data_IF_729945190454
#
_entry.id   IF_729945190454
#
_cell.length_a   1.000
_cell.length_b   1.000
_cell.length_c   1.000
_cell.angle_alpha   90.00
_cell.angle_beta   90.00
_cell.angle_gamma   90.00
#
_symmetry.space_group_name_H-M   'P 1'
#
loop_
_entity.id
_entity.type
_entity.pdbx_description
1 polymer ?
#
# COMPACT_ATOMS: atom_id res chain seq x y z
N UNK A 1 8.81 41.99 -15.22
CA UNK A 1 8.27 40.45 -14.93
C UNK A 1 8.50 40.83 -13.23
N UNK A 2 6.99 41.69 -13.11
CA UNK A 2 7.53 42.22 -11.43
C UNK A 2 6.26 41.41 -11.14
N UNK A 3 6.69 40.50 -9.87
CA UNK A 3 5.82 39.99 -8.91
C UNK A 3 5.67 38.73 -8.86
N UNK A 4 6.67 37.91 -9.47
CA UNK A 4 6.87 36.61 -9.74
C UNK A 4 7.73 36.11 -8.29
N UNK A 5 8.28 36.85 -7.63
CA UNK A 5 9.18 36.59 -6.64
C UNK A 5 8.81 35.81 -5.51
N UNK A 6 7.51 36.47 -4.83
CA UNK A 6 6.28 35.89 -3.95
C UNK A 6 5.81 34.67 -4.00
N UNK A 7 5.55 34.20 -5.10
CA UNK A 7 4.69 33.47 -5.56
C UNK A 7 6.21 31.84 -5.86
N UNK A 8 7.09 32.15 -5.97
CA UNK A 8 8.22 31.12 -6.23
C UNK A 8 9.53 32.43 -6.07
N UNK A 9 10.42 31.93 -4.58
CA UNK A 9 11.50 32.64 -4.40
C UNK A 9 12.70 31.88 -4.33
N UNK A 10 12.63 30.06 -4.94
CA UNK A 10 13.70 29.23 -5.59
C UNK A 10 13.93 29.67 -6.72
N UNK A 11 13.12 29.77 -7.79
CA UNK A 11 13.05 29.75 -9.43
C UNK A 11 13.68 31.09 -9.41
N UNK A 12 13.18 32.30 -8.92
CA UNK A 12 13.49 33.60 -8.64
C UNK A 12 15.54 33.46 -8.56
N UNK A 13 15.82 32.83 -7.27
CA UNK A 13 17.03 32.94 -6.72
C UNK A 13 17.86 31.95 -7.64
N UNK A 14 17.36 30.73 -8.39
CA UNK A 14 18.24 29.89 -8.86
C UNK A 14 18.81 31.05 -10.59
N UNK A 15 17.64 31.68 -11.20
CA UNK A 15 17.67 32.53 -12.28
C UNK A 15 18.25 33.71 -11.74
N UNK A 16 18.98 34.19 -10.78
CA UNK A 16 19.62 35.51 -10.16
C UNK A 16 21.03 34.56 -9.97
N UNK A 17 21.38 33.46 -10.03
CA UNK A 17 22.50 32.71 -9.32
C UNK A 17 22.87 32.17 -10.95
N UNK A 18 22.01 31.07 -11.70
CA UNK A 18 22.61 31.27 -13.25
C UNK A 18 22.99 32.87 -14.39
N UNK A 19 22.22 33.68 -13.49
CA UNK A 19 22.76 35.00 -14.30
C UNK A 19 24.25 35.63 -13.87
N UNK A 20 24.00 35.81 -12.40
CA UNK A 20 25.77 36.03 -11.84
C UNK A 20 26.93 34.85 -12.39
N UNK A 21 26.55 33.50 -12.68
CA UNK A 21 27.62 32.62 -12.94
C UNK A 21 27.85 32.77 -14.63
N UNK A 22 27.13 33.63 -15.63
CA UNK A 22 27.21 33.33 -16.48
C UNK A 22 27.51 34.68 -17.43
N UNK A 23 27.27 35.68 -16.51
CA UNK A 23 27.13 37.14 -16.97
C UNK A 23 28.68 38.24 -16.23
N UNK A 24 28.95 37.62 -14.91
CA UNK A 24 29.63 38.30 -14.00
C UNK A 24 28.93 39.51 -13.96
N UNK A 25 27.95 40.27 -13.49
CA UNK A 25 27.38 41.65 -13.63
C UNK A 25 27.99 42.11 -12.68
N UNK A 26 28.22 43.73 -13.14
CA UNK A 26 29.11 44.23 -12.22
C UNK A 26 27.53 44.84 -11.05
N UNK A 27 28.17 45.61 -10.20
CA UNK A 27 27.81 46.82 -9.05
C UNK A 27 25.89 47.10 -10.04
N UNK A 28 26.55 47.40 -11.06
CA UNK A 28 25.55 48.44 -11.49
C UNK A 28 24.74 47.78 -12.48
N UNK A 29 25.37 46.62 -12.95
CA UNK A 29 24.22 45.47 -13.53
C UNK A 29 23.34 44.67 -12.22
N UNK A 30 23.57 44.32 -11.51
CA UNK A 30 23.52 44.14 -10.36
C UNK A 30 22.18 45.23 -9.73
N UNK A 31 22.03 46.68 -9.71
CA UNK A 31 20.99 47.27 -9.63
C UNK A 31 20.34 46.75 -10.28
N UNK A 32 20.19 46.81 -11.19
CA UNK A 32 19.54 46.75 -12.72
C UNK A 32 18.53 45.68 -12.57
N UNK A 33 19.13 44.54 -12.77
CA UNK A 33 18.64 43.08 -12.24
C UNK A 33 17.93 43.06 -11.02
N UNK A 34 18.52 43.48 -10.09
CA UNK A 34 17.34 43.67 -8.44
C UNK A 34 15.96 44.72 -8.96
N UNK A 35 16.31 45.77 -10.07
CA UNK A 35 14.94 46.62 -10.17
C UNK A 35 14.30 46.32 -11.10
N UNK A 36 14.45 45.09 -12.01
CA UNK A 36 13.88 44.51 -12.86
C UNK A 36 13.13 43.39 -12.21
N UNK A 37 14.01 42.47 -11.03
CA UNK A 37 13.25 41.08 -11.09
C UNK A 37 12.18 40.96 -9.81
N UNK A 38 12.81 42.14 -9.10
CA UNK A 38 12.02 42.55 -7.92
C UNK A 38 11.27 43.88 -7.31
N UNK A 39 10.07 43.82 -6.67
CA UNK A 39 9.53 45.21 -6.43
C UNK A 39 9.89 45.65 -5.07
N UNK A 40 9.80 47.30 -5.19
CA UNK A 40 10.37 47.67 -4.35
C UNK A 40 10.56 47.57 -2.56
N UNK A 41 9.58 46.63 -2.05
CA UNK A 41 9.46 45.77 -1.08
C UNK A 41 10.00 44.65 -0.95
N UNK A 42 10.07 43.99 -2.06
CA UNK A 42 10.90 43.17 -1.87
C UNK A 42 12.70 42.90 -1.84
N UNK A 43 12.88 44.20 -2.74
CA UNK A 43 13.98 44.53 -2.69
C UNK A 43 14.57 44.96 -1.23
N UNK A 44 13.76 45.70 -0.60
CA UNK A 44 14.25 46.15 0.69
C UNK A 44 14.22 45.02 1.73
N UNK A 45 13.54 44.01 1.54
CA UNK A 45 13.54 42.71 2.91
C UNK A 45 14.54 41.78 1.86
N UNK A 46 14.97 41.80 0.63
CA UNK A 46 16.23 41.44 0.31
C UNK A 46 17.88 41.48 0.79
N UNK A 47 18.02 43.17 0.70
CA UNK A 47 18.89 44.18 1.05
C UNK A 47 19.09 44.17 2.88
N UNK A 48 18.06 43.96 3.24
CA UNK A 48 18.22 43.88 4.92
C UNK A 48 18.39 42.81 5.30
N UNK A 49 17.84 41.53 4.75
CA UNK A 49 18.58 40.16 4.64
C UNK A 49 20.50 39.63 4.68
N UNK A 50 20.53 40.61 3.62
CA UNK A 50 21.90 40.66 3.09
C UNK A 50 22.71 41.62 3.82
N UNK A 51 22.47 42.31 4.65
CA UNK A 51 23.31 43.22 6.09
C UNK A 51 23.22 42.28 7.00
N UNK A 52 21.87 41.45 7.26
CA UNK A 52 21.90 40.65 8.65
C UNK A 52 23.57 39.78 8.02
N UNK A 53 23.30 39.17 7.29
CA UNK A 53 24.13 38.29 6.88
C UNK A 53 25.90 38.68 7.41
N UNK A 54 26.23 40.12 6.25
CA UNK A 54 27.73 40.64 6.56
C UNK A 54 27.83 40.84 8.27
N UNK A 55 26.56 41.48 9.21
CA UNK A 55 26.88 41.71 10.30
C UNK A 55 27.19 40.54 11.46
N UNK A 56 26.56 39.40 10.65
CA UNK A 56 27.17 37.93 11.62
C UNK A 56 28.24 37.53 11.38
N UNK A 57 28.57 37.62 10.25
CA UNK A 57 30.35 37.44 10.12
C UNK A 57 31.32 38.22 10.62
N UNK A 58 30.85 39.04 10.56
CA UNK A 58 31.51 41.03 11.63
C UNK A 58 31.62 40.38 12.62
N UNK A 59 30.41 39.84 13.35
CA UNK A 59 30.34 39.38 15.00
C UNK A 59 31.32 38.45 15.56
N UNK A 60 32.12 37.37 14.23
CA UNK A 60 32.82 36.66 14.37
C UNK A 60 34.00 36.72 13.85
N UNK A 61 34.73 37.81 13.14
CA UNK A 61 36.05 38.43 13.22
C UNK A 61 36.24 39.68 12.78
N UNK A 62 37.03 39.56 14.06
CA UNK A 62 37.46 41.35 14.77
C UNK A 62 38.00 41.71 13.72
N UNK A 63 38.55 41.56 12.37
CA UNK A 63 39.16 42.03 11.80
C UNK A 63 38.35 42.20 10.40
N UNK A 64 37.34 42.10 10.09
CA UNK A 64 36.16 42.35 9.12
C UNK A 64 36.54 44.04 9.08
N UNK A 65 36.23 44.78 7.96
CA UNK A 65 36.15 45.83 7.16
C UNK A 65 34.74 45.63 6.83
N UNK A 66 34.50 47.26 7.26
CA UNK A 66 32.86 48.34 7.67
C UNK A 66 32.08 47.65 6.61
N UNK A 67 30.93 47.06 7.05
CA UNK A 67 29.86 47.06 6.36
C UNK A 67 29.55 47.35 5.16
N UNK A 68 29.95 49.18 4.82
CA UNK A 68 29.74 49.48 3.66
C UNK A 68 31.16 48.81 2.37
N UNK A 69 32.15 48.25 3.04
CA UNK A 69 32.87 47.76 2.34
C UNK A 69 32.88 46.47 1.41
N UNK A 70 31.72 46.01 1.60
CA UNK A 70 31.14 44.39 1.40
C UNK A 70 29.46 44.60 1.08
N UNK A 71 28.92 45.52 1.53
CA UNK A 71 27.79 46.14 0.89
C UNK A 71 27.11 47.44 0.70
N UNK A 72 27.94 48.56 -0.65
CA UNK A 72 27.79 49.38 -0.71
C UNK A 72 26.98 50.14 -1.19
N UNK A 73 25.89 50.96 -0.73
CA UNK A 73 24.83 51.87 -0.82
C UNK A 73 25.06 52.35 -2.35
N UNK A 74 25.66 53.17 -2.05
CA UNK A 74 26.36 53.96 -3.53
C UNK A 74 27.51 53.28 -4.41
N UNK A 75 27.52 53.47 -6.00
CA UNK A 75 28.48 52.60 -6.77
C UNK A 75 29.87 52.97 -6.41
N UNK A 76 30.67 51.51 -5.66
CA UNK A 76 31.87 51.52 -4.97
C UNK A 76 33.12 51.90 -6.24
N UNK A 77 32.33 51.76 -7.49
CA UNK A 77 33.27 51.66 -8.75
C UNK A 77 34.56 50.91 -8.60
N UNK A 78 33.98 49.41 -8.18
CA UNK A 78 34.80 48.28 -8.67
C UNK A 78 35.46 48.10 -9.62
N UNK A 79 36.89 48.20 -10.01
CA UNK A 79 37.41 47.79 -10.92
C UNK A 79 37.65 46.19 -11.30
N UNK A 80 37.41 45.79 -12.09
CA UNK A 80 37.23 44.18 -12.91
C UNK A 80 38.85 43.60 -12.39
N UNK A 81 39.32 44.19 -13.23
CA UNK A 81 40.96 44.02 -13.23
C UNK A 81 41.93 43.80 -12.07
N UNK A 82 41.39 44.69 -10.84
CA UNK A 82 41.87 44.21 -9.56
C UNK A 82 41.41 43.23 -8.61
N UNK A 83 41.91 42.58 -8.65
CA UNK A 83 41.85 41.01 -7.69
C UNK A 83 41.49 40.82 -6.23
N UNK A 84 41.68 42.11 -5.11
CA UNK A 84 40.88 42.85 -4.18
C UNK A 84 39.49 42.70 -4.33
N UNK A 85 39.41 44.01 -5.20
CA UNK A 85 37.83 44.12 -5.86
C UNK A 85 36.91 43.67 -6.57
N UNK A 86 37.42 42.50 -7.25
CA UNK A 86 36.73 41.22 -8.07
C UNK A 86 36.66 40.70 -5.99
N UNK A 87 37.19 40.31 -5.46
CA UNK A 87 36.35 39.62 -4.10
C UNK A 87 35.67 40.19 -3.71
N UNK A 88 35.39 41.59 -4.10
CA UNK A 88 34.55 42.47 -2.93
C UNK A 88 33.09 42.24 -3.92
N UNK A 89 33.50 42.33 -5.09
CA UNK A 89 32.35 42.10 -6.16
C UNK A 89 31.72 40.21 -5.99
N UNK A 90 32.68 39.86 -5.69
CA UNK A 90 31.80 38.47 -5.62
C UNK A 90 31.02 38.03 -4.85
N UNK A 91 31.86 39.31 -3.26
CA UNK A 91 30.89 38.41 -1.96
C UNK A 91 30.04 39.44 -1.95
N UNK A 92 29.88 40.97 -2.90
CA UNK A 92 28.48 41.74 -2.97
C UNK A 92 27.27 41.01 -3.62
N UNK A 93 27.62 40.39 -5.09
CA UNK A 93 26.51 38.97 -5.71
C UNK A 93 26.40 38.20 -4.66
N UNK A 94 26.90 37.03 -4.04
CA UNK A 94 26.83 36.54 -3.20
C UNK A 94 25.70 36.77 -2.13
N UNK A 95 26.02 38.29 -1.38
CA UNK A 95 24.92 38.70 -0.39
C UNK A 95 23.67 38.53 -1.12
N UNK A 96 23.58 39.38 -1.86
CA UNK A 96 22.31 39.45 -2.76
C UNK A 96 21.80 38.20 -3.11
N UNK A 97 22.47 37.47 -3.72
CA UNK A 97 21.30 35.72 -4.02
C UNK A 97 20.95 35.35 -2.85
N UNK A 98 22.00 35.69 -1.08
CA UNK A 98 21.49 35.17 0.03
C UNK A 98 20.56 35.89 0.33
N UNK A 99 20.02 36.94 0.27
CA UNK A 99 19.11 38.18 0.59
C UNK A 99 17.99 37.32 -0.11
N UNK A 100 18.18 37.34 -1.22
CA UNK A 100 17.06 36.75 -2.46
C UNK A 100 17.06 35.28 -1.52
N UNK A 101 17.61 34.37 -1.16
CA UNK A 101 17.07 33.27 -1.10
C UNK A 101 16.31 33.14 0.40
N UNK A 102 16.39 34.28 1.67
CA UNK A 102 16.15 33.98 2.72
C UNK A 102 14.83 35.35 2.82
N UNK A 103 15.04 36.39 2.13
CA UNK A 103 14.10 37.47 2.42
C UNK A 103 12.64 36.96 2.48
N UNK A 104 12.16 35.95 2.00
CA UNK A 104 11.04 35.60 2.22
C UNK A 104 10.71 34.43 2.75
N UNK A 105 10.70 34.40 4.59
CA UNK A 105 10.30 33.11 5.57
C UNK A 105 9.93 32.02 4.69
N UNK A 106 10.37 30.75 4.25
CA UNK A 106 9.45 29.63 4.09
C UNK A 106 8.39 29.55 4.98
N UNK A 107 7.31 29.33 4.37
CA UNK A 107 6.22 29.40 5.45
C UNK A 107 6.30 28.01 6.00
N UNK A 108 6.12 27.85 7.48
CA UNK A 108 6.57 26.98 8.36
C UNK A 108 4.67 25.90 8.32
N UNK A 109 4.58 25.36 7.49
CA UNK A 109 3.98 24.21 7.31
C UNK A 109 3.83 22.76 7.94
N UNK A 110 4.46 23.08 9.02
CA UNK A 110 4.53 21.48 10.03
C UNK A 110 3.49 20.83 9.94
N UNK A 111 2.15 21.39 9.65
CA UNK A 111 1.09 20.54 9.57
C UNK A 111 0.83 19.50 8.48
N UNK A 112 1.55 19.77 6.96
CA UNK A 112 1.88 19.40 5.54
C UNK A 112 3.35 17.74 6.06
N UNK A 113 4.17 18.10 7.30
CA UNK A 113 5.23 17.04 7.57
C UNK A 113 4.54 16.11 8.53
N UNK A 114 3.78 16.35 9.89
CA UNK A 114 2.47 15.35 10.66
C UNK A 114 1.53 14.87 9.63
N UNK A 115 1.72 15.37 8.23
CA UNK A 115 0.54 14.15 7.59
C UNK A 115 1.06 12.87 6.77
N UNK A 116 2.37 13.33 6.97
CA UNK A 116 2.92 12.15 6.20
C UNK A 116 3.30 10.96 7.18
N UNK A 117 2.33 9.93 6.79
CA UNK A 117 2.61 8.34 7.77
C UNK A 117 3.33 7.36 6.56
N UNK A 118 3.63 6.80 7.02
CA UNK A 118 4.56 5.37 6.56
C UNK A 118 3.37 4.45 6.06
N UNK A 119 3.41 4.40 5.21
CA UNK A 119 2.52 2.99 4.11
C UNK A 119 2.74 1.82 4.91
N UNK A 120 1.47 1.41 4.54
CA UNK A 120 1.74 -0.70 5.06
C UNK A 120 3.20 -1.21 4.47
N UNK A 121 3.71 -1.36 3.27
CA UNK A 121 4.14 -1.82 2.75
C UNK A 121 5.60 -0.63 2.31
N UNK A 122 6.07 0.12 2.67
CA UNK A 122 6.70 0.89 2.84
C UNK A 122 8.26 0.94 3.77
N UNK A 123 8.94 0.70 3.23
CA UNK A 123 10.57 0.56 3.98
C UNK A 123 10.67 1.62 4.96
N UNK A 124 11.21 1.90 6.14
CA UNK A 124 11.57 2.37 6.98
C UNK A 124 12.49 3.75 6.38
N UNK A 125 13.81 3.22 5.52
CA UNK A 125 14.21 4.28 5.04
C UNK A 125 13.70 4.95 4.02
N UNK A 126 12.44 4.66 3.08
CA UNK A 126 12.06 5.54 2.19
C UNK A 126 11.18 5.71 2.72
N UNK A 127 10.23 6.01 3.59
CA UNK A 127 9.66 6.71 4.19
C UNK A 127 9.99 7.96 5.14
N UNK A 128 11.03 8.07 5.84
CA UNK A 128 12.69 8.81 6.07
C UNK A 128 12.48 9.68 5.01
N UNK A 129 13.23 8.83 4.40
CA UNK A 129 13.43 9.95 2.84
C UNK A 129 12.13 10.82 2.50
N UNK A 130 10.83 10.40 2.47
CA UNK A 130 9.92 11.05 2.10
C UNK A 130 9.70 12.37 2.96
N UNK A 131 9.45 11.89 4.02
CA UNK A 131 9.42 13.22 5.11
C UNK A 131 10.76 13.96 5.24
N UNK A 132 12.16 13.62 4.87
CA UNK A 132 13.12 14.92 4.26
C UNK A 132 12.86 15.50 3.28
N UNK A 133 12.18 15.12 2.13
CA UNK A 133 12.16 15.40 1.14
C UNK A 133 10.57 16.99 1.49
N UNK A 134 9.58 16.11 2.62
CA UNK A 134 8.70 17.14 2.49
C UNK A 134 8.96 18.08 3.51
N UNK A 135 9.88 17.68 4.50
CA UNK A 135 10.53 19.09 5.60
C UNK A 135 11.41 19.97 4.62
N UNK A 136 12.28 19.29 3.90
CA UNK A 136 12.51 20.69 2.76
C UNK A 136 11.74 21.70 1.74
N UNK A 137 10.64 20.88 1.66
CA UNK A 137 9.77 21.30 0.67
C UNK A 137 8.92 22.43 1.68
N UNK A 138 8.27 22.47 2.46
CA UNK A 138 7.27 23.08 3.05
C UNK A 138 7.60 23.23 4.57
N UNK A 139 8.91 23.22 4.92
CA UNK A 139 9.24 23.88 6.12
C UNK A 139 11.04 24.31 5.42
N UNK A 140 11.54 25.50 6.54
CA UNK A 140 13.14 25.80 7.05
C UNK A 140 13.51 24.96 7.89
N UNK A 141 13.61 23.28 7.98
CA UNK A 141 14.16 22.67 8.70
C UNK A 141 15.31 22.52 7.92
N UNK A 142 16.92 22.57 9.42
CA UNK A 142 17.86 22.53 8.81
C UNK A 142 18.19 21.24 9.94
N UNK A 143 18.67 20.48 8.36
CA UNK A 143 18.56 18.55 9.24
C UNK A 143 20.20 18.58 10.01
N UNK A 144 20.89 19.56 9.39
CA UNK A 144 22.11 19.50 10.43
C UNK A 144 22.28 20.12 11.72
N UNK A 145 20.79 21.05 11.72
CA UNK A 145 20.89 21.50 13.28
C UNK A 145 20.79 20.47 14.03
N UNK A 146 20.92 19.85 14.87
CA UNK A 146 20.76 19.15 16.54
C UNK A 146 18.71 19.45 16.87
N UNK A 147 18.09 20.51 16.78
CA UNK A 147 16.78 20.97 17.30
C UNK A 147 15.93 20.17 16.30
N UNK A 148 16.19 20.18 15.02
CA UNK A 148 15.18 20.24 13.68
C UNK A 148 15.17 18.47 13.33
N UNK A 149 16.73 18.45 13.63
CA UNK A 149 17.27 16.98 12.95
C UNK A 149 16.35 15.90 14.71
N UNK A 150 16.25 16.42 15.66
CA UNK A 150 15.42 15.39 17.10
C UNK A 150 13.97 15.87 16.45
N UNK A 151 13.08 16.93 16.10
CA UNK A 151 11.83 16.93 15.38
C UNK A 151 11.64 15.84 14.28
N UNK A 152 12.28 15.76 13.36
CA UNK A 152 12.18 15.18 12.21
C UNK A 152 12.38 13.45 12.80
N UNK A 153 13.06 13.29 13.85
CA UNK A 153 12.94 11.81 14.43
C UNK A 153 11.74 11.44 15.13
N UNK A 154 11.74 12.61 16.15
CA UNK A 154 10.11 12.41 17.06
C UNK A 154 8.87 12.05 15.46
N UNK A 155 9.13 12.27 14.58
CA UNK A 155 8.19 12.73 13.28
C UNK A 155 7.74 11.09 13.15
N UNK A 156 9.08 10.66 12.70
CA UNK A 156 9.33 9.52 12.42
C UNK A 156 9.17 8.39 13.37
N UNK A 157 9.42 8.28 14.55
CA UNK A 157 8.88 7.23 15.47
C UNK A 157 7.00 7.33 15.72
N UNK A 158 6.44 8.32 15.35
CA UNK A 158 5.10 8.59 15.99
C UNK A 158 4.68 8.20 14.65
N UNK A 159 4.77 8.53 13.36
CA UNK A 159 4.35 8.42 12.29
C UNK A 159 4.51 7.19 11.43
N UNK A 160 5.24 6.07 11.92
CA UNK A 160 6.15 5.07 11.67
C UNK A 160 4.64 3.64 12.01
N UNK A 161 4.66 2.72 11.35
CA UNK A 161 3.56 1.39 11.40
C UNK A 161 3.29 1.22 12.95
N UNK A 162 2.30 0.79 13.22
CA UNK A 162 2.35 0.40 14.66
C UNK A 162 3.01 -0.62 15.57
N UNK A 163 3.68 -1.36 14.60
CA UNK A 163 4.21 -2.49 15.01
C UNK A 163 6.02 -1.89 15.21
N UNK A 164 6.01 -1.14 14.22
CA UNK A 164 7.71 -0.44 14.15
C UNK A 164 7.75 0.76 15.34
N UNK A 165 6.76 1.60 15.50
CA UNK A 165 6.60 2.33 16.22
C UNK A 165 6.78 1.85 17.94
N UNK A 166 5.90 0.48 17.82
CA UNK A 166 6.41 0.15 19.45
C UNK A 166 7.59 -0.05 19.83
N UNK A 167 7.84 -0.91 18.66
CA UNK A 167 9.81 -0.95 18.39
C UNK A 167 10.58 -0.12 18.76
N UNK A 168 9.99 1.06 18.29
CA UNK A 168 11.41 2.32 18.59
C UNK A 168 11.07 3.17 19.47
N UNK A 169 9.87 2.80 20.40
CA UNK A 169 9.73 3.28 21.53
C UNK A 169 10.38 2.57 22.75
N UNK A 170 10.48 1.46 22.55
CA UNK A 170 11.18 0.74 23.39
C UNK A 170 12.67 1.21 23.65
N UNK A 171 12.87 1.48 22.95
CA UNK A 171 14.79 1.88 22.43
C UNK A 171 14.93 2.95 23.35
N UNK A 172 15.06 3.25 24.36
CA UNK A 172 15.78 4.58 25.60
C UNK A 172 17.01 4.92 25.53
N UNK A 173 17.66 5.92 25.95
CA UNK A 173 18.94 6.59 25.87
C UNK A 173 19.43 7.06 24.72
N UNK A 174 20.36 7.04 24.29
CA UNK A 174 21.15 7.85 22.92
C UNK A 174 20.51 6.77 22.13
N UNK A 175 20.64 5.86 22.02
CA UNK A 175 19.75 4.62 20.82
C UNK A 175 18.22 5.40 20.30
N UNK A 176 17.95 5.86 21.13
CA UNK A 176 16.37 6.93 20.93
C UNK A 176 16.44 7.94 19.99
N UNK A 177 17.92 8.70 20.27
CA UNK A 177 18.16 10.14 19.38
C UNK A 177 19.25 9.58 18.06
N UNK A 178 19.75 8.57 17.85
CA UNK A 178 20.22 8.06 16.98
C UNK A 178 19.86 7.42 15.85
N UNK A 179 19.46 8.00 14.89
CA UNK A 179 18.55 7.97 13.65
C UNK A 179 19.09 6.17 13.01
N UNK A 180 20.61 6.51 12.54
CA UNK A 180 20.58 4.84 12.60
C UNK A 180 20.36 3.79 13.00
N UNK A 181 20.41 3.78 14.51
CA UNK A 181 20.00 3.07 15.00
C UNK A 181 18.44 2.46 15.31
N UNK A 182 17.76 3.77 14.91
CA UNK A 182 16.23 3.65 14.88
C UNK A 182 15.55 2.94 13.49
N UNK A 183 16.42 3.71 12.39
CA UNK A 183 16.65 2.65 11.02
C UNK A 183 16.40 1.42 11.16
N UNK A 184 17.61 1.14 11.31
CA UNK A 184 18.06 -0.36 12.07
C UNK A 184 17.01 -1.30 12.59
N UNK A 185 16.77 -0.76 13.54
CA UNK A 185 15.67 -1.68 14.92
C UNK A 185 14.17 -1.14 13.79
N UNK A 186 13.56 -0.42 12.74
CA UNK A 186 12.61 -0.45 12.13
C UNK A 186 12.80 -1.43 11.16
N UNK A 187 14.00 -1.20 10.55
CA UNK A 187 14.77 -2.53 9.20
C UNK A 187 14.43 -3.97 9.90
N UNK A 188 14.09 -4.26 10.95
CA UNK A 188 14.06 -5.34 11.46
C UNK A 188 13.23 -5.91 11.94
N UNK A 189 12.38 -5.30 12.09
CA UNK A 189 10.89 -5.11 12.38
C UNK A 189 9.74 -5.29 11.26
N UNK A 190 10.20 -4.62 10.05
CA UNK A 190 9.33 -4.32 9.08
C UNK A 190 9.67 -5.82 7.85
N UNK A 191 11.40 -6.52 8.01
CA UNK A 191 11.86 -7.54 7.51
C UNK A 191 11.41 -9.05 8.20
N UNK A 192 10.92 -8.72 9.57
CA UNK A 192 10.48 -9.71 10.18
C UNK A 192 8.94 -10.06 10.18
N UNK A 193 8.34 -9.00 9.69
CA UNK A 193 6.71 -8.90 9.44
C UNK A 193 6.23 -9.79 8.11
N UNK A 194 7.06 -9.18 6.97
CA UNK A 194 7.15 -10.14 5.71
C UNK A 194 7.43 -11.83 5.62
N UNK A 195 8.20 -11.70 6.54
CA UNK A 195 8.85 -13.43 6.40
C UNK A 195 8.08 -13.91 7.38
N UNK A 196 7.39 -13.38 8.50
CA UNK A 196 6.19 -14.21 9.19
C UNK A 196 4.97 -14.50 8.17
N UNK A 197 4.89 -13.61 7.07
CA UNK A 197 3.25 -13.90 6.83
C UNK A 197 3.99 -14.84 5.49
N UNK A 198 5.18 -15.14 4.97
CA UNK A 198 5.79 -15.69 3.98
C UNK A 198 5.52 -17.39 4.87
N UNK A 199 5.86 -17.36 5.90
CA UNK A 199 5.62 -18.93 6.64
C UNK A 199 4.38 -18.77 7.03
N UNK A 200 3.21 -17.67 7.11
CA UNK A 200 1.83 -18.24 7.38
C UNK A 200 1.04 -18.73 6.36
N UNK A 201 1.63 -18.23 4.87
CA UNK A 201 1.30 -18.73 4.05
C UNK A 201 1.75 -19.89 3.53
N UNK A 202 2.99 -20.07 3.59
CA UNK A 202 3.83 -21.87 3.59
C UNK A 202 2.27 -22.43 4.87
N UNK A 203 2.24 -22.30 5.63
CA UNK A 203 1.19 -23.23 6.49
C UNK A 203 0.28 -23.11 6.01
N UNK A 204 -0.28 -22.25 5.79
CA UNK A 204 -1.72 -22.60 5.06
C UNK A 204 -2.25 -23.44 3.70
N UNK A 205 -0.96 -23.21 3.08
CA UNK A 205 -0.78 -23.85 1.39
C UNK A 205 -0.45 -25.33 2.06
N UNK A 206 0.28 -25.84 2.89
CA UNK A 206 0.26 -27.12 3.96
C UNK A 206 -0.90 -27.51 4.11
N UNK A 207 -1.73 -27.18 4.99
CA UNK A 207 -2.94 -27.85 5.46
C UNK A 207 -3.89 -28.00 4.43
N UNK A 208 -3.66 -27.41 3.13
CA UNK A 208 -4.83 -27.19 2.17
C UNK A 208 -4.00 -28.64 1.33
N UNK A 209 -2.91 -28.72 0.89
CA UNK A 209 -2.84 -29.62 0.85
C UNK A 209 -2.90 -31.23 1.05
N UNK A 210 -2.49 -31.10 2.92
CA UNK A 210 -3.18 -32.36 3.56
C UNK A 210 -4.38 -32.15 3.67
N UNK A 211 -5.51 -31.30 3.56
CA UNK A 211 -6.80 -30.98 3.35
C UNK A 211 -6.92 -32.38 2.32
N UNK A 212 -6.50 -31.92 1.02
CA UNK A 212 -7.01 -32.85 -0.36
C UNK A 212 -6.47 -33.84 -0.12
N UNK A 213 -4.80 -34.00 0.46
CA UNK A 213 -4.74 -35.72 0.72
C UNK A 213 -5.83 -36.59 1.73
N UNK A 214 -6.33 -35.93 2.50
CA UNK A 214 -7.24 -36.53 3.58
C UNK A 214 -8.61 -36.41 2.88
N UNK A 215 -9.37 -35.29 2.09
CA UNK A 215 -10.03 -36.07 0.95
C UNK A 215 -10.47 -37.03 0.08
N UNK A 216 -8.99 -37.38 -0.68
CA UNK A 216 -8.53 -38.07 -1.59
C UNK A 216 -8.95 -39.39 -0.97
N UNK A 217 -8.09 -39.82 0.45
CA UNK A 217 -8.58 -41.15 0.91
C UNK A 217 -9.78 -41.52 1.14
N UNK A 218 -10.40 -40.54 1.69
CA UNK A 218 -11.93 -40.67 1.81
C UNK A 218 -12.65 -41.11 0.62
N UNK A 219 -12.40 -40.47 -0.63
CA UNK A 219 -12.61 -41.11 -1.79
C UNK A 219 -12.50 -42.20 -2.71
N UNK A 220 -11.11 -42.33 -1.96
CA UNK A 220 -10.79 -43.91 -2.42
C UNK A 220 -11.33 -45.13 -1.30
N UNK A 221 -11.10 -44.87 0.00
CA UNK A 221 -12.14 -45.91 0.59
C UNK A 221 -13.66 -45.66 0.17
N UNK A 222 -14.60 -45.06 -0.01
CA UNK A 222 -15.68 -44.93 -0.19
C UNK A 222 -15.66 -45.95 -1.85
N UNK A 223 -14.70 -45.67 -2.50
CA UNK A 223 -14.60 -46.35 -3.67
C UNK A 223 -14.49 -48.03 -3.43
N UNK A 224 -13.64 -47.90 -2.35
CA UNK A 224 -13.34 -49.55 -1.79
C UNK A 224 -14.88 -50.05 -1.51
N UNK A 225 -15.10 -49.03 -0.74
CA UNK A 225 -16.67 -50.40 0.05
C UNK A 225 -17.00 -50.00 -0.93
N UNK A 226 -17.75 -49.34 -1.96
CA UNK A 226 -18.96 -49.44 -3.08
C UNK A 226 -18.54 -50.93 -4.06
N UNK A 227 -17.00 -51.29 -4.13
CA UNK A 227 -16.69 -52.27 -5.03
C UNK A 227 -16.97 -53.51 -4.01
N UNK A 228 -16.34 -53.43 -2.64
CA UNK A 228 -16.59 -54.55 -1.93
C UNK A 228 -18.43 -55.04 -1.89
N UNK A 229 -19.73 -53.95 -1.91
CA UNK A 229 -21.05 -53.84 -1.94
C UNK A 229 -21.41 -54.84 -2.93
N UNK A 230 -20.78 -54.28 -3.86
CA UNK A 230 -21.05 -55.16 -5.49
C UNK A 230 -20.56 -56.07 -5.66
N UNK A 231 -19.54 -56.95 -5.06
CA UNK A 231 -18.94 -58.16 -4.76
C UNK A 231 -19.98 -58.51 -3.96
N UNK A 232 -20.49 -58.43 -3.25
CA UNK A 232 -21.37 -59.17 -1.55
C UNK A 232 -22.40 -59.20 -2.67
N UNK A 233 -23.35 -57.68 -3.54
CA UNK A 233 -24.77 -58.45 -4.52
C UNK A 233 -24.25 -59.37 -5.33
N UNK A 234 -23.64 -59.36 -6.18
CA UNK A 234 -23.00 -60.43 -7.34
C UNK A 234 -22.99 -61.75 -6.68
N UNK A 235 -22.47 -62.02 -5.13
CA UNK A 235 -22.41 -63.00 -4.90
C UNK A 235 -24.06 -63.78 -4.23
N UNK A 236 -24.59 -63.08 -3.61
CA UNK A 236 -26.10 -63.11 -3.82
C UNK A 236 -26.69 -63.52 -4.78
N UNK A 237 -26.81 -63.07 -5.49
CA UNK A 237 -27.35 -62.89 -6.83
C UNK A 237 -26.85 -64.57 -7.42
N UNK A 238 -25.52 -64.91 -7.80
CA UNK A 238 -24.88 -65.88 -8.05
C UNK A 238 -25.97 -67.09 -7.31
N UNK A 239 -25.75 -67.26 -5.74
CA UNK A 239 -26.44 -68.02 -4.91
C UNK A 239 -27.92 -68.45 -5.07
N UNK A 240 -28.34 -67.24 -5.26
CA UNK A 240 -29.78 -67.46 -5.81
C UNK A 240 -30.61 -68.02 -7.33
N UNK A 241 -29.69 -67.75 -7.98
CA UNK A 241 -29.56 -68.29 -9.38
C UNK A 241 -29.21 -70.22 -9.37
N UNK A 242 -28.49 -70.11 -8.22
CA UNK A 242 -28.21 -71.85 -7.75
C UNK A 242 -29.45 -72.10 -7.40
N UNK A 243 -29.55 -71.78 -6.02
CA UNK A 243 -31.13 -72.18 -5.56
C UNK A 243 -32.43 -72.57 -6.77
N UNK A 244 -32.29 -71.51 -7.25
CA UNK A 244 -33.38 -71.52 -8.55
C UNK A 244 -33.27 -73.15 -9.05
N UNK A 245 -31.80 -72.93 -9.83
CA UNK A 245 -31.57 -74.20 -10.58
C UNK A 245 -31.84 -75.76 -9.97
N UNK A 246 -31.64 -75.42 -8.30
CA UNK A 246 -31.71 -76.87 -7.77
C UNK A 246 -33.37 -77.04 -7.33
N UNK A 247 -34.10 -75.76 -7.30
CA UNK A 247 -35.95 -75.87 -7.35
C UNK A 247 -36.32 -76.38 -8.31
N UNK A 248 -35.75 -76.07 -9.43
CA UNK A 248 -36.28 -76.72 -10.73
C UNK A 248 -36.10 -78.02 -10.97
N UNK A 249 -34.79 -78.45 -10.78
CA UNK A 249 -34.54 -80.39 -10.58
C UNK A 249 -35.50 -80.86 -9.53
N UNK A 250 -35.36 -80.16 -8.44
CA UNK A 250 -36.35 -81.00 -7.76
C UNK A 250 -37.92 -81.00 -7.54
N UNK A 251 -38.66 -80.18 -8.05
CA UNK A 251 -39.82 -80.77 -8.45
C UNK A 251 -39.94 -81.19 -10.25
N UNK A 252 -38.92 -81.73 -10.64
CA UNK A 252 -39.13 -82.79 -12.12
C UNK A 252 -38.95 -84.14 -11.20
N UNK A 253 -38.80 -83.70 -10.07
CA UNK A 253 -38.60 -85.21 -9.38
C UNK A 253 -40.06 -85.26 -8.75
N UNK A 254 -40.48 -84.43 -8.76
CA UNK A 254 -41.67 -84.63 -7.52
C UNK A 254 -43.13 -84.50 -8.37
N UNK A 255 -43.56 -84.94 -9.29
CA UNK A 255 -44.37 -84.64 -10.08
C UNK A 255 -45.32 -85.79 -10.46
N UNK A 256 -45.23 -86.14 -9.02
CA UNK A 256 -46.94 -87.27 -8.42
C UNK A 256 -47.15 -86.83 -6.89
N UNK A 257 -48.91 -87.01 -7.07
CA UNK A 257 -49.65 -86.92 -5.91
C UNK A 257 -50.05 -85.87 -4.95
N UNK A 258 -51.31 -85.08 -5.74
CA UNK A 258 -52.24 -85.15 -5.32
C UNK A 258 -52.71 -84.01 -3.75
N UNK A 259 -53.94 -83.04 -4.38
CA UNK A 259 -54.85 -83.32 -3.58
C UNK A 259 -54.78 -82.48 -2.40
N UNK A 260 -54.91 -80.86 -1.81
CA UNK A 260 -56.40 -81.24 -1.22
C UNK A 260 -55.74 -80.35 0.33
N UNK A 261 -56.83 -78.92 0.58
CA UNK A 261 -57.68 -78.49 1.86
C UNK A 261 -56.66 -76.92 2.38
N UNK A 262 -57.75 -76.32 2.34
CA UNK A 262 -58.64 -74.96 3.24
C UNK A 262 -58.11 -74.78 4.22
N UNK A 263 -57.73 -73.49 5.14
CA UNK A 263 -57.72 -72.39 6.37
C UNK A 263 -58.06 -71.22 5.73
N UNK A 264 -59.19 -70.95 6.84
CA UNK A 264 -59.70 -69.83 7.42
C UNK A 264 -58.06 -69.05 7.86
N UNK A 265 -58.84 -67.53 7.92
CA UNK A 265 -58.53 -66.60 9.38
C UNK A 265 -57.62 -65.26 8.83
N UNK A 266 -59.02 -64.53 7.99
CA UNK A 266 -58.40 -63.17 7.93
C UNK A 266 -59.51 -62.12 8.40
N UNK A 267 -58.78 -61.54 9.23
CA UNK A 267 -59.35 -60.55 10.01
C UNK A 267 -58.79 -60.14 11.08
N UNK A 268 -57.45 -60.02 11.19
CA UNK A 268 -56.68 -58.84 12.33
C UNK A 268 -55.43 -58.57 11.53
N UNK A 269 -55.38 -58.86 10.62
CA UNK A 269 -53.88 -58.44 9.27
C UNK A 269 -54.66 -57.03 8.84
N UNK A 270 -55.52 -56.77 8.79
CA UNK A 270 -55.74 -55.64 7.94
C UNK A 270 -55.35 -54.33 8.42
N UNK A 271 -55.72 -53.96 9.62
CA UNK A 271 -55.58 -52.46 10.75
C UNK A 271 -54.33 -52.37 11.06
N UNK A 272 -53.38 -53.20 10.95
CA UNK A 272 -51.62 -53.46 11.23
C UNK A 272 -50.97 -52.70 9.76
N UNK A 273 -51.34 -53.53 8.97
CA UNK A 273 -50.93 -53.39 7.40
C UNK A 273 -51.34 -51.72 7.01
N UNK A 274 -52.55 -51.31 7.60
CA UNK A 274 -52.95 -50.15 7.04
C UNK A 274 -52.07 -49.07 7.84
N UNK A 275 -51.96 -49.14 9.13
CA UNK A 275 -50.91 -48.22 10.30
C UNK A 275 -49.67 -47.93 9.54
N UNK A 276 -49.08 -49.10 9.15
CA UNK A 276 -48.00 -49.11 8.84
C UNK A 276 -47.38 -48.83 7.04
N UNK A 277 -49.09 -48.72 6.61
CA UNK A 277 -48.42 -48.15 4.78
C UNK A 277 -48.50 -46.29 5.60
N UNK A 278 -49.36 -46.27 6.46
CA UNK A 278 -49.84 -44.57 6.50
C UNK A 278 -48.44 -43.99 6.94
N UNK A 279 -47.88 -44.70 8.33
CA UNK A 279 -46.60 -44.11 8.57
C UNK A 279 -45.33 -44.03 7.78
N UNK A 280 -45.78 -45.11 7.08
CA UNK A 280 -44.36 -45.02 5.21
C UNK A 280 -44.75 -44.09 4.59
N UNK A 281 -45.92 -43.65 4.35
CA UNK A 281 -46.24 -42.32 3.14
C UNK A 281 -45.99 -40.74 4.07
N UNK A 282 -46.48 -40.99 5.62
CA UNK A 282 -45.45 -39.99 6.34
C UNK A 282 -44.63 -39.80 6.56
N UNK A 283 -43.58 -40.69 6.98
CA UNK A 283 -41.71 -40.59 6.12
C UNK A 283 -41.44 -40.26 5.18
N UNK A 284 -42.08 -40.88 3.83
CA UNK A 284 -41.68 -40.96 3.00
C UNK A 284 -42.06 -38.85 2.23
N UNK A 285 -42.62 -38.39 3.03
CA UNK A 285 -43.35 -37.06 2.30
C UNK A 285 -42.19 -35.74 3.08
N UNK A 286 -42.02 -36.34 4.04
CA UNK A 286 -41.05 -35.43 5.41
C UNK A 286 -39.35 -35.74 4.57
N UNK A 287 -39.56 -36.86 4.26
CA UNK A 287 -37.84 -37.53 3.32
C UNK A 287 -38.11 -36.17 2.32
N UNK A 288 -39.28 -36.64 1.33
CA UNK A 288 -39.12 -36.21 0.32
C UNK A 288 -38.91 -34.11 0.33
N UNK A 289 -39.53 -33.61 1.68
CA UNK A 289 -39.48 -32.10 2.22
C UNK A 289 -38.10 -31.81 2.44
N UNK A 290 -37.25 -32.56 3.12
CA UNK A 290 -35.84 -32.30 3.88
C UNK A 290 -34.79 -32.18 2.54
N UNK A 291 -35.11 -33.14 1.40
CA UNK A 291 -34.46 -33.25 0.33
C UNK A 291 -35.02 -31.88 -0.55
N UNK A 292 -35.99 -31.16 -0.76
CA UNK A 292 -36.18 -30.09 -1.15
C UNK A 292 -35.77 -29.00 -0.41
N UNK A 293 -35.60 -29.48 0.96
CA UNK A 293 -34.88 -28.15 1.66
C UNK A 293 -33.34 -27.59 1.60
N UNK A 294 -33.17 -28.96 1.10
CA UNK A 294 -31.71 -28.97 0.73
C UNK A 294 -31.09 -28.66 -0.40
N UNK A 295 -32.25 -28.78 -1.51
CA UNK A 295 -31.84 -28.40 -3.10
C UNK A 295 -32.02 -26.94 -2.86
N UNK A 296 -33.11 -26.28 -2.17
CA UNK A 296 -33.06 -24.85 -2.09
C UNK A 296 -32.21 -23.86 -1.59
N UNK A 297 -31.48 -24.74 -0.43
CA UNK A 297 -30.49 -24.11 -0.03
C UNK A 297 -28.89 -24.22 -0.73
N UNK A 298 -28.88 -25.04 -1.21
CA UNK A 298 -27.76 -25.35 -2.22
C UNK A 298 -28.35 -24.21 -3.34
N UNK A 299 -28.90 -24.10 -4.10
CA UNK A 299 -29.59 -23.06 -5.02
C UNK A 299 -29.16 -21.33 -4.40
N UNK A 300 -29.62 -21.25 -3.29
CA UNK A 300 -29.19 -20.03 -2.56
C UNK A 300 -27.53 -19.69 -2.29
N UNK A 301 -27.11 -20.35 -2.02
CA UNK A 301 -25.36 -20.34 -2.00
C UNK A 301 -24.81 -20.55 -3.43
N UNK A 302 -25.14 -20.99 -4.18
CA UNK A 302 -24.56 -21.14 -5.68
C UNK A 302 -25.11 -19.56 -6.13
N UNK A 303 -26.03 -19.25 -5.79
CA UNK A 303 -26.79 -17.61 -6.68
C UNK A 303 -25.41 -16.86 -5.92
N UNK A 304 -25.28 -16.81 -4.11
CA UNK A 304 -24.38 -15.85 -3.64
C UNK A 304 -22.97 -15.84 -4.10
N UNK A 305 -22.35 -17.37 -4.40
CA UNK A 305 -21.32 -17.34 -5.25
C UNK A 305 -21.35 -16.80 -6.38
N UNK A 306 -22.25 -16.72 -7.39
CA UNK A 306 -22.25 -15.83 -8.17
C UNK A 306 -22.09 -14.65 -8.56
N UNK A 307 -23.30 -14.27 -7.72
CA UNK A 307 -23.11 -12.59 -7.05
C UNK A 307 -21.75 -12.17 -6.68
N UNK A 308 -21.38 -12.59 -5.34
CA UNK A 308 -19.74 -12.40 -5.06
C UNK A 308 -18.54 -12.17 -6.45
N UNK A 309 -18.78 -13.56 -7.47
CA UNK A 309 -18.00 -13.46 -8.40
C UNK A 309 -18.30 -12.17 -9.63
N UNK A 310 -19.80 -11.69 -9.21
CA UNK A 310 -19.67 -10.52 -10.43
C UNK A 310 -19.51 -9.60 -9.72
N UNK A 311 -19.57 -9.24 -8.30
CA UNK A 311 -19.32 -7.84 -7.57
C UNK A 311 -17.40 -7.89 -7.68
N UNK A 312 -16.97 -9.06 -7.57
CA UNK A 312 -15.37 -8.91 -7.98
C UNK A 312 -14.87 -8.51 -9.36
N UNK A 313 -15.19 -9.01 -10.22
CA UNK A 313 -15.08 -8.70 -12.14
C UNK A 313 -15.77 -7.17 -11.63
N UNK A 314 -16.69 -6.45 -11.61
CA UNK A 314 -16.86 -5.13 -11.31
C UNK A 314 -16.19 -4.10 -10.62
N UNK A 315 -15.43 -4.57 -9.39
CA UNK A 315 -14.83 -3.78 -8.79
C UNK A 315 -13.25 -4.07 -9.83
N UNK A 316 -12.82 -4.93 -10.63
CA UNK A 316 -12.12 -5.14 -11.08
C UNK A 316 -11.81 -4.19 -12.45
N UNK A 317 -13.14 -4.01 -13.14
CA UNK A 317 -12.99 -3.53 -14.22
C UNK A 317 -13.07 -1.80 -13.55
N UNK A 318 -13.44 -1.23 -12.87
CA UNK A 318 -13.19 -0.33 -12.29
C UNK A 318 -11.50 0.28 -11.78
N UNK A 319 -10.93 -0.65 -11.03
CA UNK A 319 -9.56 -0.25 -11.29
C UNK A 319 -8.91 0.15 -12.10
N UNK A 320 -9.47 -1.49 -13.32
CA UNK A 320 -8.76 -0.99 -14.98
C UNK A 320 -8.72 0.01 -15.53
N UNK A 321 -9.86 0.85 -15.18
CA UNK A 321 -10.56 2.38 -15.86
C UNK A 321 -9.54 3.30 -15.26
N UNK A 322 -9.71 3.07 -13.89
CA UNK A 322 -9.01 4.52 -13.43
C UNK A 322 -7.33 4.55 -13.49
N UNK A 323 -6.94 3.30 -13.28
CA UNK A 323 -5.26 3.34 -13.92
C UNK A 323 -5.66 3.20 -15.68
N UNK A 324 -6.19 3.31 -16.25
CA UNK A 324 -6.47 3.66 -17.50
C UNK A 324 -6.27 5.34 -17.65
N UNK A 325 -7.26 6.01 -17.30
CA UNK A 325 -7.53 7.44 -17.17
C UNK A 325 -6.31 8.33 -16.44
N UNK A 326 -5.64 7.59 -16.05
CA UNK A 326 -4.59 8.04 -15.16
C UNK A 326 -3.45 7.88 -16.11
N UNK A 327 -3.01 6.94 -16.57
CA UNK A 327 -2.28 6.93 -17.72
C UNK A 327 -2.41 7.67 -18.75
N UNK A 328 -3.59 8.06 -19.26
CA UNK A 328 -3.75 9.11 -20.41
C UNK A 328 -3.68 10.40 -19.78
N UNK A 329 -4.12 10.93 -18.72
CA UNK A 329 -3.38 12.18 -17.94
C UNK A 329 -2.19 12.47 -18.02
N UNK A 330 -1.48 11.48 -17.20
CA UNK A 330 -0.03 11.33 -16.97
C UNK A 330 1.00 11.91 -18.79
N UNK A 331 0.10 11.14 -20.05
CA UNK A 331 0.65 11.27 -21.44
C UNK A 331 -0.07 12.62 -21.75
N UNK A 332 -0.90 13.02 -21.46
CA UNK A 332 -1.59 14.34 -21.59
C UNK A 332 -0.25 15.59 -21.57
N UNK A 333 0.15 15.31 -19.56
CA UNK A 333 1.01 15.97 -19.06
C UNK A 333 1.97 16.90 -20.19
N UNK A 334 2.75 14.78 -20.38
CA UNK A 334 3.78 14.60 -20.92
C UNK A 334 4.15 15.35 -22.53
N UNK A 335 2.83 15.22 -22.62
CA UNK A 335 2.78 16.25 -24.55
C UNK A 335 2.95 17.65 -24.15
N UNK A 336 2.36 18.11 -23.58
CA UNK A 336 2.21 19.46 -23.27
C UNK A 336 2.95 20.02 -22.87
N UNK A 337 4.03 19.24 -21.74
CA UNK A 337 5.35 19.49 -21.53
C UNK A 337 6.77 19.70 -22.77
N UNK A 338 6.05 18.55 -23.54
CA UNK A 338 6.77 18.68 -25.04
C UNK A 338 6.67 19.81 -26.09
N UNK A 339 5.15 20.17 -25.90
CA UNK A 339 4.97 21.31 -26.58
C UNK A 339 5.42 22.56 -26.44
N UNK A 340 5.35 22.89 -24.73
CA UNK A 340 6.36 24.28 -24.39
C UNK A 340 7.27 24.29 -24.23
N UNK A 341 8.48 23.09 -24.65
CA UNK A 341 9.66 23.40 -24.39
C UNK A 341 10.56 23.82 -25.99
N UNK A 342 9.11 23.13 -27.16
CA UNK A 342 9.69 22.92 -28.71
C UNK A 342 8.87 24.49 -29.21
N UNK A 343 8.56 25.38 -28.39
CA UNK A 343 8.17 27.02 -28.29
C UNK A 343 8.75 27.34 -27.49
#
# INVERSE_FOLDING_TARGET
MSGTYRKDPENAAQTLETSIENHHPDWKDMQVVNTTLFTFEEQRVIMSKAQEEVEKVHIWDAQARRLEDYFPTINPQWDHNNRVQRLLLTEYQRLILYGVQNAIPKPKNLSKIYQVVQGKDESPSAFYKQLCETARKYSDLDLDREKDAFLLVNIFIRQSNPDIRKKLQELEGEDARSLNKLLEAAWKVYNNREDEEKREEKRREEKRREEKRREEKRREEKRREERKEKRRKEKREREKRERRKEKRKGKERKGKERKGKERKGKERKGKKKEKERKEKKRKGKERKEKRKGKERERKRKEKKRKEKKREKKRKEKKRKEKKRKEKKRKEKKRKEKKRRKEK
#
